data_IF_320886652044
#
_entry.id   IF_320886652044
#
_cell.length_a   1.000
_cell.length_b   1.000
_cell.length_c   1.000
_cell.angle_alpha   90.00
_cell.angle_beta   90.00
_cell.angle_gamma   90.00
#
_symmetry.space_group_name_H-M   'P 1'
#
loop_
_entity.id
_entity.type
_entity.pdbx_description
1 polymer ?
#
# COMPACT_ATOMS: atom_id res chain seq x y z
N UNK A 1 -23.56 38.37 -2.50
CA UNK A 1 -24.16 37.43 -3.62
C UNK A 1 -24.35 36.66 -2.77
N UNK A 2 -25.98 35.91 -2.52
CA UNK A 2 -26.12 35.03 -1.98
C UNK A 2 -26.04 33.36 -3.15
N UNK A 3 -25.40 33.14 -2.47
CA UNK A 3 -24.80 31.36 -2.89
C UNK A 3 -26.41 30.63 -3.04
N UNK A 4 -26.59 30.77 -5.35
CA UNK A 4 -28.05 29.99 -5.45
C UNK A 4 -27.60 28.53 -5.13
N UNK A 5 -28.84 27.92 -4.17
CA UNK A 5 -29.03 26.74 -3.85
C UNK A 5 -29.17 25.94 -5.00
N UNK A 6 -27.97 25.34 -5.93
CA UNK A 6 -28.06 24.42 -6.81
C UNK A 6 -29.55 23.10 -6.70
N UNK A 7 -30.18 23.60 -7.73
CA UNK A 7 -31.95 23.01 -7.61
C UNK A 7 -31.67 21.60 -8.35
N UNK A 8 -31.99 21.00 -7.85
CA UNK A 8 -32.15 19.61 -8.80
C UNK A 8 -33.01 19.79 -10.40
N UNK A 9 -31.69 19.67 -11.42
CA UNK A 9 -32.22 20.02 -12.67
C UNK A 9 -33.23 19.74 -13.23
N UNK A 10 -34.26 20.22 -13.96
CA UNK A 10 -35.61 20.21 -14.49
C UNK A 10 -35.64 18.93 -15.61
N UNK A 11 -35.17 18.44 -15.97
CA UNK A 11 -34.49 17.48 -16.78
C UNK A 11 -34.92 16.10 -15.92
N UNK A 12 -34.64 16.30 -14.94
CA UNK A 12 -34.80 14.60 -13.70
C UNK A 12 -36.36 14.80 -13.35
N UNK A 13 -36.67 14.01 -13.39
CA UNK A 13 -38.52 13.01 -12.74
C UNK A 13 -38.52 14.14 -11.72
N UNK A 14 -39.67 14.11 -11.72
CA UNK A 14 -40.62 14.94 -10.67
C UNK A 14 -40.84 14.39 -9.38
N UNK A 15 -40.74 13.00 -9.07
CA UNK A 15 -40.34 12.59 -8.03
C UNK A 15 -38.80 11.93 -7.44
N UNK A 16 -38.22 12.12 -8.75
CA UNK A 16 -36.76 11.82 -8.13
C UNK A 16 -36.70 13.65 -7.62
N UNK A 17 -36.81 14.47 -8.26
CA UNK A 17 -36.39 16.34 -7.41
C UNK A 17 -36.92 16.26 -6.32
N UNK A 18 -37.80 15.84 -5.95
CA UNK A 18 -38.61 15.74 -4.44
C UNK A 18 -37.68 14.76 -3.59
N UNK A 19 -37.27 13.60 -4.17
CA UNK A 19 -36.60 12.38 -3.41
C UNK A 19 -34.86 13.33 -2.73
N UNK A 20 -34.04 13.54 -4.11
CA UNK A 20 -32.66 14.04 -3.90
C UNK A 20 -32.45 15.19 -2.81
N UNK A 21 -32.95 15.66 -2.19
CA UNK A 21 -32.74 16.81 -1.52
C UNK A 21 -33.56 16.23 -0.12
N UNK A 22 -34.22 15.58 0.20
CA UNK A 22 -34.56 14.54 1.29
C UNK A 22 -33.36 13.53 1.47
N UNK A 23 -32.52 13.27 0.64
CA UNK A 23 -32.03 12.16 0.87
C UNK A 23 -30.54 11.96 1.27
N UNK A 24 -30.60 10.85 2.29
CA UNK A 24 -29.10 11.04 2.81
C UNK A 24 -28.08 9.85 2.77
N UNK A 25 -27.05 10.71 2.31
CA UNK A 25 -25.92 9.97 1.40
C UNK A 25 -24.57 9.33 2.49
N UNK A 26 -23.99 8.39 2.21
CA UNK A 26 -22.74 8.04 2.60
C UNK A 26 -21.87 7.76 1.63
N UNK A 27 -21.32 8.45 1.30
CA UNK A 27 -19.57 8.14 0.48
C UNK A 27 -18.63 7.80 1.21
N UNK A 28 -17.63 6.49 0.57
CA UNK A 28 -16.81 6.08 1.24
C UNK A 28 -15.74 6.31 0.75
N UNK A 29 -15.02 6.68 0.96
CA UNK A 29 -13.54 7.51 0.16
C UNK A 29 -13.22 8.95 -0.35
N UNK A 30 -12.51 9.71 -0.32
CA UNK A 30 -12.58 10.76 -1.00
C UNK A 30 -11.43 10.91 -1.96
N UNK A 31 -10.95 9.93 -2.52
CA UNK A 31 -9.59 9.77 -3.56
C UNK A 31 -10.33 10.77 -4.29
N UNK A 32 -9.88 9.66 -5.64
CA UNK A 32 -10.30 10.14 -7.48
C UNK A 32 -11.53 10.35 -7.87
N UNK A 33 -12.33 9.27 -7.34
CA UNK A 33 -13.69 8.53 -7.53
C UNK A 33 -14.47 9.94 -6.66
N UNK A 34 -14.32 9.33 -5.40
CA UNK A 34 -14.55 10.30 -3.92
C UNK A 34 -14.25 11.59 -4.19
N UNK A 35 -13.85 12.90 -4.95
CA UNK A 35 -14.12 13.86 -5.48
C UNK A 35 -15.06 14.58 -6.01
N UNK A 36 -14.90 13.45 -7.39
CA UNK A 36 -15.74 13.69 -8.09
C UNK A 36 -16.94 13.05 -8.38
N UNK A 37 -17.63 12.30 -7.31
CA UNK A 37 -18.55 12.16 -6.67
C UNK A 37 -19.22 13.26 -5.87
N UNK A 38 -18.57 13.71 -4.93
CA UNK A 38 -19.00 14.87 -4.05
C UNK A 38 -19.55 15.86 -4.56
N UNK A 39 -18.63 16.24 -5.36
CA UNK A 39 -18.79 17.34 -6.40
C UNK A 39 -20.84 16.90 -6.96
N UNK A 40 -20.46 15.67 -7.85
CA UNK A 40 -21.25 15.80 -8.41
C UNK A 40 -22.88 15.43 -7.99
N UNK A 41 -22.75 14.87 -6.43
CA UNK A 41 -23.87 15.36 -5.52
C UNK A 41 -24.07 16.49 -5.28
N UNK A 42 -23.42 17.33 -4.86
CA UNK A 42 -23.50 19.10 -4.50
C UNK A 42 -24.17 19.91 -5.61
N UNK A 43 -23.93 19.20 -6.71
CA UNK A 43 -24.32 20.05 -7.69
C UNK A 43 -25.95 19.36 -7.99
N UNK A 44 -25.76 18.22 -7.77
CA UNK A 44 -27.48 18.19 -8.56
C UNK A 44 -28.36 17.91 -7.30
N UNK A 45 -28.01 18.77 -6.36
CA UNK A 45 -28.75 18.63 -5.33
C UNK A 45 -29.35 17.92 -3.97
N UNK A 46 -28.27 17.29 -4.27
CA UNK A 46 -28.14 16.30 -2.61
C UNK A 46 -27.89 17.07 -1.77
N UNK A 47 -28.47 17.24 -0.56
CA UNK A 47 -28.28 17.81 0.76
C UNK A 47 -27.68 17.18 1.93
N UNK A 48 -27.69 16.17 2.28
CA UNK A 48 -27.43 15.48 3.50
C UNK A 48 -26.25 14.75 3.27
N UNK A 49 -24.91 14.85 3.12
CA UNK A 49 -23.73 13.89 2.56
C UNK A 49 -23.10 13.89 4.02
N UNK A 50 -22.63 12.23 4.15
CA UNK A 50 -21.64 11.85 5.07
C UNK A 50 -20.31 11.49 4.19
N UNK A 51 -19.14 11.94 4.53
CA UNK A 51 -17.89 11.25 4.03
C UNK A 51 -17.19 10.84 5.24
N UNK A 52 -16.59 9.52 4.50
CA UNK A 52 -15.48 9.04 5.39
C UNK A 52 -14.15 8.73 4.57
N UNK A 53 -12.93 8.95 5.62
CA UNK A 53 -11.28 8.25 4.75
C UNK A 53 -10.66 8.51 5.44
N UNK A 54 -10.07 7.58 5.49
CA UNK A 54 -8.76 7.21 6.56
C UNK A 54 -7.53 8.22 6.73
N UNK A 55 -7.30 8.40 5.15
CA UNK A 55 -6.04 9.03 4.81
C UNK A 55 -6.28 10.29 5.07
N UNK A 56 -4.77 11.07 5.08
CA UNK A 56 -4.19 12.52 4.65
C UNK A 56 -3.95 12.05 3.41
N UNK A 57 -3.67 13.48 2.39
CA UNK A 57 -3.92 14.00 0.95
C UNK A 57 -2.28 14.01 1.26
N UNK A 58 -1.61 13.08 -0.01
CA UNK A 58 -0.28 13.29 -0.64
C UNK A 58 -0.24 14.31 -2.06
N UNK A 59 0.90 14.40 -1.96
CA UNK A 59 1.44 15.42 -3.17
C UNK A 59 0.93 14.65 -4.12
N UNK A 60 0.77 12.76 -4.72
CA UNK A 60 0.78 12.14 -5.91
C UNK A 60 -0.56 12.49 -6.48
N UNK A 61 -1.69 12.71 -5.20
CA UNK A 61 -3.33 12.79 -5.23
C UNK A 61 -3.64 13.52 -6.29
N UNK A 62 -2.74 14.90 -6.26
CA UNK A 62 -3.06 16.01 -6.71
C UNK A 62 -3.47 16.47 -8.37
N UNK A 63 -3.37 15.19 -8.92
CA UNK A 63 -3.07 14.85 -10.92
C UNK A 63 -4.82 14.65 -11.05
N UNK A 64 -5.52 14.09 -9.54
CA UNK A 64 -6.49 13.62 -10.03
C UNK A 64 -7.62 13.52 -8.89
N UNK A 65 -7.05 14.31 -7.70
CA UNK A 65 -8.33 14.61 -6.75
C UNK A 65 -8.48 16.45 -6.43
N UNK A 66 -9.12 17.02 -7.45
CA UNK A 66 -9.12 17.93 -7.62
C UNK A 66 -9.73 18.68 -6.55
N UNK A 67 -10.65 18.49 -5.60
CA UNK A 67 -10.49 18.91 -4.18
C UNK A 67 -9.29 19.53 -3.26
N UNK A 68 -8.23 18.79 -3.80
CA UNK A 68 -7.06 19.08 -2.56
C UNK A 68 -6.01 20.33 -3.97
N UNK A 69 -5.35 21.39 -2.84
CA UNK A 69 -4.36 22.00 -3.10
C UNK A 69 -3.00 21.22 -2.19
N UNK A 70 -2.16 21.54 -2.95
CA UNK A 70 -0.49 21.70 -2.49
C UNK A 70 -0.40 22.55 -1.11
N UNK A 71 -1.21 23.21 -0.54
CA UNK A 71 -1.27 23.21 1.22
C UNK A 71 -1.79 22.47 1.31
N UNK A 72 -2.71 21.65 0.80
CA UNK A 72 -3.27 20.82 1.80
C UNK A 72 -2.69 19.59 2.56
N UNK A 73 -1.29 19.32 1.44
CA UNK A 73 -0.76 17.83 1.70
C UNK A 73 -0.56 17.72 3.38
N UNK A 74 -0.41 16.34 3.47
CA UNK A 74 -0.48 16.36 5.30
C UNK A 74 -1.86 16.18 6.02
N UNK A 75 -3.06 16.91 5.34
CA UNK A 75 -4.40 16.99 5.97
C UNK A 75 -5.27 16.06 5.71
N UNK A 76 -6.37 15.84 6.41
CA UNK A 76 -7.32 14.89 5.86
C UNK A 76 -7.92 14.99 4.86
N UNK A 77 -8.14 13.85 3.75
CA UNK A 77 -8.86 14.38 2.76
C UNK A 77 -9.78 14.53 3.45
N UNK A 78 -11.46 13.38 4.00
CA UNK A 78 -12.42 14.01 4.04
C UNK A 78 -12.73 15.01 4.86
N UNK A 79 -11.86 15.86 5.43
CA UNK A 79 -12.14 17.02 6.14
C UNK A 79 -12.26 18.35 5.21
N UNK A 80 -11.11 18.18 4.25
CA UNK A 80 -10.50 19.42 3.47
C UNK A 80 -11.70 19.31 2.25
N UNK A 81 -11.92 17.87 1.52
CA UNK A 81 -12.98 17.64 0.82
C UNK A 81 -14.58 18.19 1.13
N UNK A 82 -14.68 18.41 2.15
CA UNK A 82 -15.92 19.13 2.89
C UNK A 82 -15.54 20.41 2.48
N UNK A 83 -14.36 21.00 3.35
CA UNK A 83 -14.41 22.54 2.90
C UNK A 83 -14.28 22.66 1.85
N UNK A 84 -13.66 21.93 0.57
CA UNK A 84 -13.80 22.85 -0.48
C UNK A 84 -15.23 22.55 -1.12
N UNK A 85 -15.67 21.67 -0.97
CA UNK A 85 -17.16 21.94 -1.23
C UNK A 85 -18.20 23.24 -0.97
N UNK A 86 -18.29 23.07 0.39
CA UNK A 86 -18.94 24.56 1.03
C UNK A 86 -18.36 26.05 0.83
N UNK A 87 -17.06 25.70 0.30
CA UNK A 87 -16.90 27.11 -0.50
C UNK A 87 -17.45 27.28 -0.92
N UNK A 88 -17.56 26.36 -2.48
CA UNK A 88 -18.44 26.91 -3.95
C UNK A 88 -20.22 26.56 -3.43
N UNK A 89 -20.59 25.75 -2.85
CA UNK A 89 -21.67 25.29 -2.42
C UNK A 89 -21.93 25.65 -0.85
N UNK A 90 -22.51 26.49 0.20
CA UNK A 90 -22.90 26.58 1.54
C UNK A 90 -23.82 25.43 1.64
N UNK A 91 -24.75 25.81 0.83
CA UNK A 91 -26.16 25.21 1.31
C UNK A 91 -26.42 23.44 1.57
N UNK A 92 -25.04 23.06 1.24
CA UNK A 92 -25.23 21.84 1.56
C UNK A 92 -24.61 21.19 3.08
N UNK A 93 -25.18 20.24 3.78
CA UNK A 93 -24.59 19.83 4.70
C UNK A 93 -23.52 18.38 4.81
N UNK A 94 -22.48 18.62 5.12
CA UNK A 94 -21.04 17.41 4.67
C UNK A 94 -21.05 17.47 6.66
N UNK A 95 -21.03 16.02 6.61
CA UNK A 95 -20.12 15.66 7.65
C UNK A 95 -19.20 14.80 7.32
N UNK A 96 -18.30 14.93 7.40
CA UNK A 96 -16.37 14.65 7.47
C UNK A 96 -16.28 13.68 8.67
N UNK A 97 -15.64 12.65 8.66
CA UNK A 97 -15.23 11.16 8.95
C UNK A 97 -13.45 11.05 8.58
N UNK A 98 -12.39 11.25 9.76
CA UNK A 98 -11.23 11.01 9.00
C UNK A 98 -11.09 9.88 10.17
N UNK A 99 -11.56 8.70 9.62
CA UNK A 99 -11.33 7.28 10.03
C UNK A 99 -12.01 6.68 9.08
N UNK A 100 -11.57 4.94 9.36
CA UNK A 100 -11.45 3.52 8.83
C UNK A 100 -13.30 3.22 8.95
N UNK A 101 -13.89 2.96 7.53
CA UNK A 101 -15.02 2.59 7.51
C UNK A 101 -15.07 1.00 8.48
N UNK A 102 -14.19 0.79 8.68
CA UNK A 102 -13.59 -0.51 9.61
C UNK A 102 -13.80 -0.57 10.70
N UNK A 103 -13.94 0.52 11.42
CA UNK A 103 -14.29 1.12 12.56
C UNK A 103 -15.87 0.27 13.52
N UNK A 104 -15.35 0.26 14.40
CA UNK A 104 -16.77 -0.36 15.44
C UNK A 104 -18.06 0.18 15.17
N UNK A 105 -17.27 1.62 15.67
CA UNK A 105 -18.39 2.58 15.42
C UNK A 105 -19.42 3.00 14.03
N UNK A 106 -18.91 2.96 13.28
CA UNK A 106 -19.74 2.44 12.05
C UNK A 106 -20.52 0.88 11.60
N UNK A 107 -21.08 0.60 12.88
CA UNK A 107 -21.95 -0.47 12.90
C UNK A 107 -23.49 -0.60 12.22
N UNK A 108 -24.05 -1.62 11.99
CA UNK A 108 -25.28 -1.44 11.32
C UNK A 108 -26.18 -0.62 11.53
N UNK A 109 -26.26 -0.23 12.61
CA UNK A 109 -27.02 1.19 13.03
C UNK A 109 -26.75 2.52 11.99
N UNK A 110 -25.43 2.74 12.07
CA UNK A 110 -24.66 3.28 11.28
C UNK A 110 -25.34 3.92 9.75
N UNK A 111 -25.18 2.41 8.93
CA UNK A 111 -25.66 2.20 8.18
C UNK A 111 -27.07 2.38 7.67
N UNK A 112 -28.02 2.17 8.99
CA UNK A 112 -28.95 2.44 8.41
C UNK A 112 -29.80 3.69 8.16
N UNK A 113 -29.15 4.34 8.56
CA UNK A 113 -29.61 6.18 8.87
C UNK A 113 -29.49 6.60 6.94
N UNK A 114 -28.72 5.84 6.17
CA UNK A 114 -28.48 6.66 4.87
C UNK A 114 -29.71 5.79 4.01
N UNK A 115 -30.28 6.40 2.92
CA UNK A 115 -30.75 5.92 1.54
C UNK A 115 -29.91 5.81 1.01
N UNK A 116 -28.80 5.76 0.71
CA UNK A 116 -27.65 5.13 -0.60
C UNK A 116 -26.51 5.38 0.05
N UNK A 117 -25.14 4.40 -0.35
CA UNK A 117 -24.21 4.36 0.07
C UNK A 117 -23.73 4.29 -1.53
N UNK A 118 -21.98 4.64 -1.46
CA UNK A 118 -21.33 4.85 -2.52
C UNK A 118 -19.74 4.83 -2.08
N UNK A 119 -19.33 3.56 -2.76
CA UNK A 119 -18.30 3.33 -3.24
C UNK A 119 -16.99 4.00 -3.84
N UNK A 120 -16.26 4.68 -3.43
CA UNK A 120 -14.63 5.26 -3.41
C UNK A 120 -14.02 4.80 -3.02
N UNK A 121 -13.78 3.28 -2.76
CA UNK A 121 -12.34 2.53 -2.52
C UNK A 121 -11.51 1.95 -3.09
N UNK A 122 -10.35 1.84 -2.82
CA UNK A 122 -9.49 1.16 -3.61
C UNK A 122 -8.64 -0.28 -3.08
N UNK A 123 -9.13 -0.49 -1.96
CA UNK A 123 -9.04 -1.71 -1.43
C UNK A 123 -10.01 -2.55 -1.28
N UNK A 124 -9.75 -4.44 -1.24
CA UNK A 124 -11.04 -5.14 -0.85
C UNK A 124 -11.55 -5.60 -0.15
N UNK A 125 -11.08 -5.15 1.36
CA UNK A 125 -11.50 -5.54 2.35
C UNK A 125 -12.40 -4.81 2.89
N UNK A 126 -12.08 -3.15 2.66
CA UNK A 126 -13.44 -2.29 2.97
C UNK A 126 -14.82 -2.46 2.02
N UNK A 127 -13.94 -2.63 0.49
CA UNK A 127 -15.52 -2.91 0.26
C UNK A 127 -16.11 -4.30 0.12
N UNK A 128 -15.09 -5.53 0.83
CA UNK A 128 -16.49 -6.37 1.20
C UNK A 128 -17.17 -6.10 2.72
N UNK A 129 -16.49 -5.05 3.33
CA UNK A 129 -17.19 -4.90 4.76
C UNK A 129 -18.56 -4.54 4.20
N UNK A 130 -18.20 -2.68 3.19
CA UNK A 130 -19.36 -2.12 3.16
C UNK A 130 -20.43 -3.09 2.59
N UNK A 131 -20.00 -3.92 1.77
CA UNK A 131 -20.91 -4.82 0.79
C UNK A 131 -21.54 -5.33 1.88
N UNK A 132 -21.32 -6.16 2.42
CA UNK A 132 -21.90 -7.07 3.62
C UNK A 132 -22.49 -5.82 4.78
N UNK A 133 -22.28 -4.68 5.21
CA UNK A 133 -22.81 -3.74 5.75
C UNK A 133 -24.58 -3.44 5.01
N UNK A 134 -23.86 -2.81 3.76
CA UNK A 134 -25.34 -2.23 3.19
C UNK A 134 -26.62 -3.57 3.07
N UNK A 135 -25.75 -4.90 2.87
CA UNK A 135 -26.31 -6.14 2.78
C UNK A 135 -27.41 -6.25 3.96
N UNK A 136 -26.77 -5.80 4.96
CA UNK A 136 -27.37 -5.96 6.18
C UNK A 136 -28.16 -5.21 6.89
N UNK A 137 -28.29 -4.00 6.16
CA UNK A 137 -29.13 -2.62 6.30
C UNK A 137 -30.13 -2.74 5.93
N UNK A 138 -30.06 -3.16 4.57
CA UNK A 138 -30.84 -2.85 3.56
C UNK A 138 -30.94 -1.82 2.89
N UNK A 139 -29.47 -1.34 2.63
CA UNK A 139 -29.23 -0.16 1.55
C UNK A 139 -28.87 -0.06 0.53
N UNK A 140 -29.44 0.22 -0.58
CA UNK A 140 -28.83 0.37 -2.02
C UNK A 140 -27.52 1.01 -2.09
N UNK A 141 -26.28 -0.28 -1.99
CA UNK A 141 -24.88 0.14 -2.34
C UNK A 141 -24.46 0.65 -4.07
N UNK A 142 -24.05 1.29 -4.34
CA UNK A 142 -23.12 1.14 -6.00
C UNK A 142 -21.78 1.31 -5.66
N UNK A 143 -21.54 0.33 -6.20
CA UNK A 143 -19.63 -0.03 -6.22
C UNK A 143 -18.81 0.64 -7.26
N UNK A 144 -18.16 1.25 -7.59
CA UNK A 144 -17.45 1.61 -8.50
C UNK A 144 -15.90 1.43 -8.87
N UNK A 145 -15.16 1.57 -9.39
CA UNK A 145 -13.30 1.60 -9.93
C UNK A 145 -13.13 1.66 -11.13
N UNK A 146 -11.68 2.09 -10.95
CA UNK A 146 -11.12 2.70 -11.87
C UNK A 146 -9.39 1.96 -12.13
N UNK A 147 -9.04 1.91 -13.23
CA UNK A 147 -7.52 1.31 -13.36
C UNK A 147 -7.26 1.86 -14.57
N UNK A 148 -6.45 2.72 -14.75
CA UNK A 148 -5.83 3.26 -16.07
C UNK A 148 -6.85 4.04 -16.67
N UNK A 149 -7.43 3.63 -18.29
CA UNK A 149 -8.53 3.86 -18.99
C UNK A 149 -9.92 3.01 -18.68
N UNK A 150 -9.64 2.43 -17.76
CA UNK A 150 -10.97 1.32 -17.68
C UNK A 150 -11.57 1.65 -16.04
N UNK A 151 -13.00 1.42 -16.62
CA UNK A 151 -13.36 1.54 -15.09
C UNK A 151 -15.04 0.51 -15.03
N UNK A 152 -15.68 0.60 -14.13
CA UNK A 152 -17.13 -0.06 -13.64
C UNK A 152 -17.65 0.55 -12.85
N UNK A 153 -19.24 0.75 -12.85
CA UNK A 153 -20.09 0.96 -11.66
C UNK A 153 -21.50 -0.25 -11.79
N UNK A 154 -21.46 -0.73 -10.75
CA UNK A 154 -22.38 -1.42 -10.37
C UNK A 154 -23.29 -1.48 -9.26
N UNK A 155 -25.20 -1.54 -9.05
CA UNK A 155 -25.60 -1.52 -8.22
C UNK A 155 -25.57 -3.13 -7.18
N UNK A 156 -25.34 -2.91 -6.38
CA UNK A 156 -25.69 -3.95 -5.59
C UNK A 156 -26.82 -3.45 -4.36
N UNK A 157 -28.40 -4.33 -4.71
CA UNK A 157 -29.18 -3.96 -3.74
C UNK A 157 -29.89 -5.94 -3.36
N UNK A 158 -29.83 -5.80 -2.37
CA UNK A 158 -30.13 -7.29 -1.64
C UNK A 158 -31.88 -7.00 -2.09
N UNK A 159 -31.38 -8.94 -2.20
CA UNK A 159 -32.57 -9.13 -2.84
C UNK A 159 -33.11 -8.89 -4.65
N UNK A 160 -32.16 -7.89 -4.70
CA UNK A 160 -32.47 -7.47 -6.29
C UNK A 160 -31.37 -8.08 -7.07
N UNK A 161 -30.10 -7.84 -6.69
CA UNK A 161 -28.83 -7.99 -7.92
C UNK A 161 -27.88 -8.82 -6.91
N UNK A 162 -26.70 -9.18 -7.97
CA UNK A 162 -25.70 -9.92 -7.08
C UNK A 162 -25.00 -9.09 -6.16
N UNK A 163 -24.68 -9.47 -5.30
CA UNK A 163 -23.61 -8.61 -4.31
C UNK A 163 -22.20 -8.85 -4.57
N UNK A 164 -21.31 -7.48 -4.02
CA UNK A 164 -19.51 -7.73 -4.55
C UNK A 164 -19.09 -9.22 -4.55
N UNK A 165 -19.91 -9.80 -3.66
CA UNK A 165 -18.79 -11.27 -3.33
C UNK A 165 -19.74 -12.09 -3.95
N UNK A 166 -20.50 -12.28 -4.83
CA UNK A 166 -20.71 -13.21 -5.13
C UNK A 166 -20.21 -13.81 -6.66
N UNK A 167 -18.93 -12.80 -7.17
CA UNK A 167 -18.69 -13.11 -8.60
C UNK A 167 -16.94 -12.96 -7.52
N UNK A 168 -16.22 -14.54 -7.64
CA UNK A 168 -14.64 -14.39 -7.40
C UNK A 168 -13.80 -13.34 -7.72
N UNK A 169 -13.32 -12.38 -7.18
CA UNK A 169 -12.50 -11.61 -7.49
C UNK A 169 -11.00 -12.39 -7.68
N UNK A 170 -9.96 -12.29 -8.40
CA UNK A 170 -8.40 -12.56 -8.76
C UNK A 170 -8.04 -12.40 -7.68
N UNK A 171 -7.40 -13.28 -6.67
CA UNK A 171 -6.61 -13.11 -5.55
C UNK A 171 -5.55 -12.34 -5.99
N UNK A 172 -4.81 -11.18 -5.10
CA UNK A 172 -3.32 -10.78 -5.31
C UNK A 172 -2.45 -11.99 -5.83
N UNK A 173 -1.80 -11.49 -6.15
CA UNK A 173 -0.13 -12.24 -6.36
C UNK A 173 0.14 -12.78 -5.21
N UNK A 174 0.50 -13.65 -4.90
CA UNK A 174 1.35 -14.42 -3.74
C UNK A 174 2.47 -15.32 -4.24
N UNK A 175 3.19 -15.65 -3.42
CA UNK A 175 4.55 -16.06 -3.74
C UNK A 175 5.36 -17.31 -3.06
N UNK A 176 4.98 -18.16 -3.56
CA UNK A 176 5.94 -19.12 -2.48
C UNK A 176 7.25 -19.05 -1.63
N UNK A 177 7.51 -18.75 -0.19
CA UNK A 177 8.45 -18.87 0.66
C UNK A 177 9.82 -18.85 0.02
N UNK A 178 9.82 -20.30 -0.15
CA UNK A 178 11.17 -20.39 -0.88
C UNK A 178 11.57 -20.08 -2.23
N UNK A 179 10.82 -19.74 -2.96
CA UNK A 179 10.94 -18.91 -4.15
C UNK A 179 11.53 -17.65 -3.93
N UNK A 180 11.30 -17.20 -2.61
CA UNK A 180 11.78 -15.48 -2.44
C UNK A 180 12.71 -15.88 -1.63
N UNK A 181 12.97 -16.74 -0.72
CA UNK A 181 13.92 -16.80 0.23
C UNK A 181 15.41 -17.63 -0.24
N UNK A 182 15.16 -18.85 -1.25
CA UNK A 182 16.00 -19.26 -2.04
C UNK A 182 16.74 -19.02 -3.63
N UNK A 183 15.20 -19.44 -4.31
CA UNK A 183 15.32 -19.27 -5.73
C UNK A 183 14.38 -18.17 -6.68
N UNK A 184 14.57 -16.72 -6.04
CA UNK A 184 14.13 -15.82 -6.98
C UNK A 184 14.89 -15.48 -8.17
N UNK A 185 13.69 -16.08 -9.26
CA UNK A 185 13.69 -16.14 -10.81
C UNK A 185 13.16 -14.63 -11.39
N UNK A 186 12.61 -13.99 -10.68
CA UNK A 186 11.82 -12.61 -11.63
C UNK A 186 11.93 -11.18 -10.19
N UNK A 187 12.62 -10.02 -11.10
CA UNK A 187 12.60 -8.83 -9.95
C UNK A 187 11.27 -8.89 -9.41
N UNK A 188 10.58 -8.86 -9.21
CA UNK A 188 9.15 -8.95 -8.43
C UNK A 188 9.18 -9.77 -7.10
N UNK A 189 10.23 -10.54 -7.31
CA UNK A 189 10.71 -11.49 -6.28
C UNK A 189 11.70 -11.08 -5.15
N UNK A 190 12.40 -10.10 -5.94
CA UNK A 190 13.36 -9.52 -4.98
C UNK A 190 12.86 -8.39 -4.42
N UNK A 191 11.54 -7.69 -5.12
CA UNK A 191 10.93 -6.74 -4.77
C UNK A 191 10.08 -7.15 -3.14
N UNK A 192 9.38 -8.66 -3.42
CA UNK A 192 8.65 -9.11 -2.49
C UNK A 192 9.50 -9.05 -1.13
N UNK A 193 10.66 -9.67 -1.44
CA UNK A 193 11.68 -10.13 -0.25
C UNK A 193 12.05 -8.64 0.56
N UNK A 194 12.65 -7.46 -0.37
CA UNK A 194 12.80 -6.23 0.14
C UNK A 194 12.21 -5.81 1.04
N UNK A 195 10.74 -6.08 0.71
CA UNK A 195 9.48 -5.92 1.43
C UNK A 195 9.37 -6.59 2.99
N UNK A 196 9.44 -7.61 2.97
CA UNK A 196 10.05 -8.79 3.92
C UNK A 196 10.79 -8.24 4.67
N UNK A 197 11.90 -8.39 3.63
CA UNK A 197 13.21 -7.47 4.74
C UNK A 197 12.52 -6.46 5.80
N UNK A 198 12.19 -5.23 5.08
CA UNK A 198 11.37 -4.19 5.71
C UNK A 198 10.81 -4.43 7.13
N UNK A 199 9.51 -5.41 6.74
CA UNK A 199 8.75 -5.57 7.97
C UNK A 199 9.56 -6.40 9.17
N UNK A 200 10.31 -7.24 8.40
CA UNK A 200 11.57 -7.51 9.67
C UNK A 200 11.98 -7.05 10.23
N UNK A 201 13.07 -5.15 9.75
CA UNK A 201 13.81 -4.45 10.23
C UNK A 201 13.22 -3.98 11.42
N UNK A 202 11.78 -3.11 10.50
CA UNK A 202 11.22 -2.38 11.42
C UNK A 202 9.89 -2.02 11.24
N UNK A 203 9.34 -3.12 10.72
CA UNK A 203 8.02 -3.54 11.10
C UNK A 203 7.28 -4.48 12.12
N UNK A 204 6.00 -5.10 11.78
CA UNK A 204 5.53 -6.46 12.74
C UNK A 204 6.37 -7.23 11.78
N UNK A 205 6.70 -7.95 13.23
CA UNK A 205 7.02 -9.32 13.10
C UNK A 205 6.05 -10.74 12.56
N UNK A 206 6.58 -11.17 11.17
CA UNK A 206 5.58 -12.07 10.67
C UNK A 206 6.11 -13.24 10.24
N UNK A 207 5.82 -14.55 10.65
CA UNK A 207 6.81 -15.21 10.10
C UNK A 207 6.68 -16.12 8.97
N UNK A 208 5.73 -15.69 8.06
CA UNK A 208 5.46 -15.91 6.71
C UNK A 208 6.23 -15.31 5.54
N UNK A 209 7.01 -13.78 6.29
CA UNK A 209 7.65 -12.62 6.16
C UNK A 209 9.18 -12.91 6.48
N UNK A 210 9.90 -14.24 6.57
CA UNK A 210 11.16 -14.35 6.34
C UNK A 210 11.87 -14.31 5.38
N UNK A 211 13.12 -13.62 5.60
CA UNK A 211 13.98 -13.31 4.50
C UNK A 211 15.54 -14.09 4.61
N UNK A 212 15.93 -14.83 5.50
CA UNK A 212 16.84 -15.65 5.73
C UNK A 212 16.07 -16.75 5.17
N UNK A 213 17.48 -17.46 4.00
CA UNK A 213 17.90 -18.59 3.29
C UNK A 213 17.23 -20.13 4.16
N UNK A 214 16.51 -20.77 3.05
CA UNK A 214 15.09 -21.39 3.80
C UNK A 214 16.07 -22.93 4.06
N UNK A 215 16.25 -23.36 4.81
CA UNK A 215 17.16 -24.78 5.07
C UNK A 215 16.08 -26.17 4.77
N UNK A 216 14.69 -25.85 4.86
CA UNK A 216 13.93 -26.70 5.24
C UNK A 216 13.39 -26.62 3.57
N UNK A 217 13.70 -26.35 2.66
CA UNK A 217 13.14 -26.16 1.26
C UNK A 217 13.39 -27.67 0.35
N UNK A 218 12.34 -28.70 0.19
CA UNK A 218 12.57 -29.95 -0.32
C UNK A 218 13.26 -29.98 -1.07
N UNK A 219 13.70 -28.68 -2.28
CA UNK A 219 14.65 -28.47 -2.84
C UNK A 219 16.35 -28.45 -2.79
N UNK A 220 16.04 -28.14 -1.53
CA UNK A 220 17.56 -28.00 -1.44
C UNK A 220 18.47 -29.19 -0.59
N UNK A 221 17.33 -30.24 -0.48
CA UNK A 221 18.05 -31.62 0.29
C UNK A 221 18.58 -32.53 -0.26
N UNK A 222 19.59 -33.42 0.04
CA UNK A 222 20.25 -33.98 -0.76
C UNK A 222 19.58 -35.69 -0.04
N UNK A 223 19.58 -36.30 -0.44
CA UNK A 223 19.09 -37.67 -0.38
C UNK A 223 17.98 -37.41 0.92
N UNK A 224 16.49 -36.65 0.96
CA UNK A 224 15.81 -36.19 1.91
C UNK A 224 16.71 -35.82 3.67
N UNK A 225 17.62 -36.00 3.63
CA UNK A 225 18.88 -34.79 4.49
C UNK A 225 19.04 -33.60 4.00
N UNK A 226 19.27 -32.66 5.44
CA UNK A 226 19.50 -31.08 5.15
C UNK A 226 21.16 -31.29 4.40
N UNK A 227 21.07 -30.55 3.20
CA UNK A 227 23.03 -30.39 2.80
C UNK A 227 23.91 -30.01 4.27
N UNK A 228 23.37 -29.18 4.95
CA UNK A 228 24.37 -28.62 5.97
C UNK A 228 25.36 -29.31 7.22
N UNK A 229 25.97 -30.09 7.26
CA UNK A 229 26.31 -31.26 8.43
C UNK A 229 27.10 -30.40 9.32
N UNK A 230 26.01 -31.00 10.45
CA UNK A 230 26.50 -30.44 11.97
C UNK A 230 27.12 -29.16 11.97
N UNK A 231 27.17 -27.98 12.23
CA UNK A 231 28.16 -27.06 13.25
C UNK A 231 26.52 -26.47 13.92
N UNK A 232 26.05 -27.07 14.71
CA UNK A 232 25.91 -27.01 16.28
C UNK A 232 24.40 -26.22 15.86
N UNK A 233 23.40 -26.55 16.80
CA UNK A 233 22.02 -26.06 17.11
C UNK A 233 22.32 -24.57 17.28
N UNK A 234 23.03 -23.75 16.77
CA UNK A 234 22.89 -22.21 16.38
C UNK A 234 21.11 -21.76 16.46
N UNK A 235 20.65 -21.86 17.34
CA UNK A 235 19.47 -21.49 17.38
C UNK A 235 19.36 -19.74 16.60
N UNK A 236 18.78 -19.72 15.44
CA UNK A 236 19.41 -18.91 14.45
C UNK A 236 18.51 -17.63 15.49
N UNK A 237 19.44 -16.50 15.72
CA UNK A 237 18.90 -15.36 16.01
C UNK A 237 17.54 -15.24 15.50
N UNK A 238 16.71 -14.61 15.47
CA UNK A 238 15.25 -13.79 15.09
C UNK A 238 16.33 -12.67 14.07
N UNK A 239 16.02 -12.30 12.53
CA UNK A 239 16.89 -11.04 12.22
C UNK A 239 16.52 -9.96 12.72
N UNK A 240 15.40 -10.18 13.33
CA UNK A 240 15.05 -8.38 14.38
C UNK A 240 15.76 -8.25 15.49
N UNK A 241 16.29 -9.65 16.41
CA UNK A 241 16.57 -9.44 17.38
C UNK A 241 17.93 -9.01 16.90
N UNK A 242 19.12 -9.61 16.38
CA UNK A 242 19.97 -9.58 15.83
C UNK A 242 20.20 -7.74 15.13
N UNK A 243 19.53 -7.60 14.72
CA UNK A 243 19.59 -6.25 14.24
C UNK A 243 19.51 -5.73 15.10
N UNK A 244 18.66 -5.68 16.35
CA UNK A 244 18.54 -4.70 17.40
C UNK A 244 19.89 -4.64 18.14
N UNK A 245 20.77 -5.82 18.02
CA UNK A 245 21.64 -6.19 18.75
C UNK A 245 23.11 -5.28 18.11
N UNK A 246 23.56 -5.40 16.64
CA UNK A 246 23.95 -4.97 15.95
C UNK A 246 23.58 -2.90 15.66
N UNK A 247 22.96 -2.97 16.39
CA UNK A 247 21.70 -1.23 16.46
C UNK A 247 21.94 -0.96 15.12
N UNK A 248 20.94 -1.96 13.99
CA UNK A 248 20.73 -1.60 12.85
C UNK A 248 21.99 -0.65 11.95
N UNK A 249 23.23 -0.99 12.51
CA UNK A 249 24.11 -0.71 11.74
C UNK A 249 24.38 -1.44 10.31
N UNK A 250 24.59 -0.10 8.86
CA UNK A 250 24.49 -0.58 7.68
C UNK A 250 24.92 -1.54 7.16
N UNK A 251 26.49 -1.57 7.05
CA UNK A 251 27.61 -2.76 7.03
C UNK A 251 27.31 -3.85 7.10
N UNK A 252 26.86 -3.81 8.46
CA UNK A 252 26.78 -5.43 8.75
C UNK A 252 25.40 -5.95 8.52
N UNK A 253 24.48 -5.08 8.00
CA UNK A 253 23.40 -5.56 7.45
C UNK A 253 23.41 -6.20 6.40
N UNK A 254 24.05 -5.11 5.50
CA UNK A 254 24.58 -5.74 4.15
C UNK A 254 25.47 -6.61 3.83
N UNK A 255 26.08 -7.02 4.63
CA UNK A 255 27.34 -7.92 4.51
C UNK A 255 26.27 -9.41 4.76
N UNK A 256 25.74 -8.88 6.21
CA UNK A 256 24.65 -10.45 6.64
C UNK A 256 23.59 -11.19 5.31
N UNK A 257 22.90 -9.88 4.64
CA UNK A 257 21.91 -10.53 3.53
C UNK A 257 22.34 -10.67 2.15
N UNK A 258 23.74 -10.41 1.97
CA UNK A 258 23.85 -9.44 0.47
C UNK A 258 25.57 -10.82 0.72
N UNK A 259 26.02 -10.68 1.29
CA UNK A 259 27.30 -11.76 1.34
C UNK A 259 27.23 -13.00 2.28
N UNK A 260 26.89 -13.19 3.44
CA UNK A 260 27.01 -14.23 4.22
C UNK A 260 25.74 -15.10 4.15
N UNK A 261 24.62 -14.77 4.14
CA UNK A 261 23.34 -15.92 3.73
C UNK A 261 23.58 -16.05 1.99
N UNK A 262 24.28 -15.19 0.89
CA UNK A 262 24.60 -15.61 -0.35
C UNK A 262 25.22 -16.94 -0.32
N UNK A 263 26.39 -16.49 0.60
CA UNK A 263 27.23 -17.62 0.89
C UNK A 263 26.57 -18.76 1.09
N UNK A 264 25.82 -19.28 2.47
CA UNK A 264 24.93 -20.06 3.18
C UNK A 264 24.26 -20.87 2.11
N UNK A 265 23.49 -20.51 0.96
CA UNK A 265 22.45 -20.29 0.17
C UNK A 265 23.31 -21.38 -1.16
N UNK A 266 24.45 -20.94 -1.13
CA UNK A 266 25.34 -21.48 -2.23
C UNK A 266 25.99 -22.72 -1.35
N UNK A 267 25.66 -23.12 -0.32
CA UNK A 267 26.16 -24.18 0.30
C UNK A 267 24.85 -25.48 -0.04
N UNK A 268 24.24 -24.80 -0.41
CA UNK A 268 22.60 -25.97 -1.02
C UNK A 268 23.00 -26.07 -2.47
N UNK A 269 23.69 -27.00 -2.27
CA UNK A 269 24.21 -27.32 -3.88
C UNK A 269 23.25 -27.83 -4.88
N UNK A 270 22.35 -28.56 -4.48
CA UNK A 270 21.17 -29.04 -5.15
C UNK A 270 20.35 -27.59 -5.96
N UNK A 271 20.21 -26.41 -5.05
CA UNK A 271 19.32 -25.90 -5.82
C UNK A 271 19.65 -24.98 -7.04
N UNK A 272 21.59 -25.30 -7.04
CA UNK A 272 22.08 -24.64 -8.03
C UNK A 272 22.61 -25.90 -9.67
N UNK A 273 21.65 -27.32 -9.54
CA UNK A 273 22.31 -27.97 -10.81
C UNK A 273 21.97 -27.56 -11.86
N UNK A 274 20.49 -26.67 -11.89
CA UNK A 274 19.87 -26.49 -13.18
C UNK A 274 19.76 -24.48 -13.21
N UNK A 275 20.20 -23.85 -12.30
CA UNK A 275 19.94 -22.46 -12.00
C UNK A 275 21.71 -22.04 -11.87
N UNK A 276 22.02 -20.12 -12.39
CA UNK A 276 22.80 -20.17 -12.31
C UNK A 276 23.29 -19.47 -10.89
N UNK A 277 24.26 -20.30 -10.74
CA UNK A 277 24.25 -19.99 -8.76
C UNK A 277 24.77 -18.03 -8.64
N UNK A 278 23.79 -17.62 -7.41
CA UNK A 278 23.91 -16.47 -6.90
C UNK A 278 25.48 -16.00 -6.83
N UNK A 279 25.95 -14.59 -6.72
CA UNK A 279 27.02 -14.02 -6.39
C UNK A 279 27.16 -13.42 -5.30
N UNK A 280 27.44 -13.65 -4.25
CA UNK A 280 28.34 -12.90 -2.73
C UNK A 280 28.33 -11.82 -3.08
N UNK A 281 28.27 -10.70 -2.65
CA UNK A 281 28.58 -9.42 -2.29
C UNK A 281 28.51 -8.67 -1.12
N UNK A 282 29.96 -8.64 -0.72
CA UNK A 282 30.45 -7.81 0.34
C UNK A 282 30.13 -6.57 0.01
N UNK A 283 30.36 -5.19 0.95
CA UNK A 283 29.79 -3.85 1.37
C UNK A 283 31.40 -2.74 0.26
N UNK A 284 32.58 -3.49 0.66
CA UNK A 284 33.76 -3.15 -0.17
C UNK A 284 34.04 -3.81 -1.02
N UNK A 285 33.32 -4.58 -1.99
CA UNK A 285 32.84 -4.82 -3.06
C UNK A 285 31.97 -4.17 -3.85
N UNK A 286 30.87 -3.88 -3.49
CA UNK A 286 30.08 -3.16 -3.61
C UNK A 286 30.30 -1.73 -3.52
N UNK A 287 30.80 -0.97 -3.07
CA UNK A 287 31.94 0.37 -3.24
C UNK A 287 32.60 -0.03 -4.55
N UNK A 288 33.01 -0.48 -4.75
CA UNK A 288 34.18 -0.78 -5.98
C UNK A 288 32.98 -0.65 -7.21
N UNK A 289 31.63 -1.18 -7.64
CA UNK A 289 31.19 -1.10 -8.94
C UNK A 289 30.57 0.09 -8.47
N UNK A 290 31.32 1.08 -9.32
CA UNK A 290 31.07 2.41 -9.36
C UNK A 290 30.33 2.38 -11.39
N UNK A 291 29.30 2.46 -11.10
CA UNK A 291 28.92 2.53 -12.99
C UNK A 291 29.45 3.58 -13.55
N UNK A 292 28.88 3.26 -14.98
CA UNK A 292 29.70 4.55 -15.80
C UNK A 292 29.11 6.24 -15.62
N UNK A 293 29.83 7.25 -15.46
CA UNK A 293 29.14 8.28 -14.91
C UNK A 293 28.64 8.74 -16.08
N UNK A 294 27.46 8.91 -16.84
CA UNK A 294 27.17 9.36 -17.98
C UNK A 294 26.76 10.96 -17.19
N UNK A 295 26.96 11.95 -17.74
CA UNK A 295 26.80 13.31 -17.61
C UNK A 295 25.36 13.49 -17.95
N UNK A 296 23.92 13.24 -17.31
CA UNK A 296 23.10 13.48 -17.52
C UNK A 296 22.32 14.86 -16.72
N UNK A 297 21.24 15.51 -17.32
CA UNK A 297 20.59 16.94 -17.32
C UNK A 297 20.06 16.34 -15.71
N UNK A 298 20.57 16.66 -14.57
CA UNK A 298 20.06 16.65 -13.41
C UNK A 298 19.03 17.61 -12.87
N UNK A 299 18.10 18.25 -13.88
CA UNK A 299 17.32 18.73 -13.44
C UNK A 299 15.79 18.18 -14.19
N UNK A 300 15.68 16.91 -14.30
CA UNK A 300 14.36 16.32 -15.21
C UNK A 300 14.25 14.92 -14.13
N UNK A 301 12.52 15.83 -13.25
CA UNK A 301 12.15 14.61 -12.54
C UNK A 301 12.43 13.19 -13.16
N UNK A 302 11.84 12.84 -14.52
CA UNK A 302 11.67 11.85 -15.09
C UNK A 302 13.00 11.03 -14.95
N UNK A 303 14.31 12.04 -15.48
CA UNK A 303 15.72 11.43 -15.39
C UNK A 303 16.12 10.24 -14.36
N UNK A 304 15.72 10.83 -12.90
CA UNK A 304 16.34 10.72 -11.51
C UNK A 304 15.63 9.63 -10.89
N UNK A 305 14.22 9.39 -11.32
CA UNK A 305 13.44 7.94 -10.68
C UNK A 305 13.65 7.32 -11.81
N UNK A 306 13.54 6.99 -12.65
CA UNK A 306 14.08 6.19 -14.23
C UNK A 306 15.61 5.77 -14.29
N UNK A 307 16.20 6.40 -13.50
CA UNK A 307 17.54 5.70 -13.75
C UNK A 307 18.06 4.97 -13.00
N UNK A 308 18.30 4.00 -13.80
CA UNK A 308 19.32 2.40 -12.99
C UNK A 308 20.35 2.40 -12.73
N UNK A 309 20.32 2.46 -11.29
CA UNK A 309 21.60 2.79 -10.26
C UNK A 309 22.97 1.64 -10.94
N UNK A 310 23.81 2.40 -10.18
CA UNK A 310 24.91 1.16 -9.62
C UNK A 310 24.56 0.63 -8.61
N UNK A 311 25.42 -0.93 -8.29
CA UNK A 311 25.62 -1.31 -7.17
C UNK A 311 25.98 -0.55 -6.38
N UNK A 312 27.17 0.18 -6.46
CA UNK A 312 27.81 0.94 -5.21
C UNK A 312 26.97 1.87 -4.52
N UNK A 313 25.43 2.51 -6.14
CA UNK A 313 24.77 3.59 -5.67
C UNK A 313 23.71 3.15 -4.46
N UNK A 314 23.46 1.65 -5.33
CA UNK A 314 22.10 0.75 -4.18
C UNK A 314 22.63 0.75 -2.88
N UNK A 315 24.28 0.64 -2.72
CA UNK A 315 24.78 -0.19 -1.39
C UNK A 315 24.37 1.41 -0.41
N UNK A 316 24.94 2.92 -0.94
CA UNK A 316 25.03 3.67 -0.61
C UNK A 316 23.25 4.19 0.29
N UNK A 317 22.56 3.82 -0.55
CA UNK A 317 20.85 4.54 -1.12
C UNK A 317 20.36 3.09 0.66
N UNK A 318 20.95 2.27 0.64
CA UNK A 318 19.99 1.10 1.24
C UNK A 318 21.06 1.67 2.55
N UNK A 319 22.18 1.95 3.01
CA UNK A 319 22.36 2.59 4.12
C UNK A 319 22.13 3.55 4.52
N UNK A 320 21.63 4.61 3.75
CA UNK A 320 21.22 5.85 4.21
C UNK A 320 19.99 5.90 4.78
N UNK A 321 18.83 4.69 3.79
CA UNK A 321 17.52 4.41 4.44
C UNK A 321 17.25 3.45 5.39
N UNK A 322 18.10 2.58 5.80
CA UNK A 322 18.75 2.11 7.02
C UNK A 322 18.72 3.05 8.42
N UNK A 323 19.62 4.22 8.02
CA UNK A 323 20.06 5.11 9.13
C UNK A 323 18.97 6.36 9.32
N UNK A 324 17.88 6.02 8.49
CA UNK A 324 16.97 7.51 8.46
C UNK A 324 16.05 6.26 9.30
N UNK A 325 15.51 5.40 8.54
CA UNK A 325 14.10 4.73 9.48
C UNK A 325 14.74 3.74 10.87
N UNK A 326 15.91 3.86 11.37
CA UNK A 326 16.38 3.81 12.38
C UNK A 326 16.01 4.85 13.38
N UNK A 327 16.28 5.96 12.82
CA UNK A 327 15.76 7.34 13.57
C UNK A 327 14.37 7.70 13.91
N UNK A 328 13.48 6.87 12.86
CA UNK A 328 11.92 7.38 13.05
C UNK A 328 11.65 5.84 14.09
N UNK A 329 11.84 4.65 13.41
CA UNK A 329 11.24 3.53 14.15
C UNK A 329 11.63 4.01 15.40
N UNK A 330 13.04 4.11 15.95
CA UNK A 330 13.25 4.85 17.52
C UNK A 330 12.64 5.92 18.29
N UNK A 331 11.81 6.73 17.41
CA UNK A 331 11.37 8.07 17.77
C UNK A 331 10.03 7.22 17.85
N UNK A 332 9.27 6.36 17.19
CA UNK A 332 8.09 5.48 17.23
C UNK A 332 7.74 4.84 18.70
N UNK A 333 9.03 4.16 18.15
CA UNK A 333 8.87 3.28 19.92
C UNK A 333 9.04 4.00 21.41
N UNK A 334 9.73 5.67 21.23
CA UNK A 334 9.85 6.17 22.35
C UNK A 334 8.37 6.73 22.09
N UNK A 335 7.52 6.98 21.56
CA UNK A 335 5.99 8.24 21.43
C UNK A 335 5.10 6.93 21.45
N UNK A 336 5.00 5.94 21.19
CA UNK A 336 3.87 4.41 21.09
C UNK A 336 3.28 3.99 21.91
N UNK A 337 4.61 3.46 22.60
CA UNK A 337 4.51 2.56 23.92
C UNK A 337 3.95 1.26 23.47
N UNK A 338 4.93 0.74 22.40
CA UNK A 338 4.52 -0.36 21.68
C UNK A 338 3.36 -0.76 20.93
N UNK A 339 2.26 0.44 20.62
CA UNK A 339 1.30 -0.10 19.88
C UNK A 339 1.65 0.69 18.06
N UNK A 340 1.26 0.38 17.33
CA UNK A 340 1.72 0.90 15.67
C UNK A 340 0.46 1.51 15.01
N UNK A 341 1.27 2.66 14.44
CA UNK A 341 0.16 3.37 13.15
C UNK A 341 0.58 3.43 11.97
N UNK A 342 0.21 2.43 11.16
CA UNK A 342 0.38 2.71 9.33
C UNK A 342 0.81 4.24 8.64
N UNK A 343 1.95 4.22 7.74
CA UNK A 343 2.46 5.57 6.84
C UNK A 343 1.76 5.07 5.97
N UNK A 344 1.88 6.28 5.13
CA UNK A 344 1.70 6.13 3.51
C UNK A 344 2.62 6.09 2.55
N UNK A 345 2.41 5.01 1.45
CA UNK A 345 3.12 4.30 0.37
C UNK A 345 4.17 5.23 -0.15
N UNK A 346 4.21 6.91 0.11
CA UNK A 346 4.86 6.90 -0.52
C UNK A 346 6.56 7.81 -0.36
N UNK A 347 6.30 7.58 0.77
CA UNK A 347 8.18 7.27 1.00
C UNK A 347 8.96 6.63 0.59
N UNK A 348 8.36 5.45 -0.17
CA UNK A 348 8.73 4.11 -0.52
C UNK A 348 9.47 3.67 -1.90
N UNK A 349 9.52 5.00 -2.74
CA UNK A 349 10.41 4.37 -3.99
C UNK A 349 11.82 4.20 -4.00
N UNK A 350 12.60 4.72 -3.34
CA UNK A 350 14.14 4.75 -3.29
C UNK A 350 14.88 3.58 -3.23
N UNK A 351 13.93 2.67 -2.73
CA UNK A 351 14.46 1.21 -2.01
C UNK A 351 14.58 -0.07 -2.92
N UNK A 352 13.13 0.18 -3.70
CA UNK A 352 12.95 -1.08 -4.72
C UNK A 352 13.43 -1.37 -5.87
N UNK A 353 14.73 -1.00 -5.93
CA UNK A 353 15.41 -1.54 -7.87
C UNK A 353 16.57 -2.18 -7.02
N UNK A 354 16.70 -3.01 -6.77
CA UNK A 354 18.16 -4.15 -6.85
C UNK A 354 17.64 -4.90 -8.56
N UNK A 355 18.07 -4.27 -9.16
CA UNK A 355 18.59 -4.90 -10.67
C UNK A 355 19.52 -5.91 -10.15
N UNK A 356 19.42 -7.14 -10.10
CA UNK A 356 20.05 -8.27 -10.35
C UNK A 356 20.21 -8.24 -12.00
N UNK A 357 21.19 -7.95 -12.40
CA UNK A 357 21.99 -7.66 -13.55
C UNK A 357 22.21 -9.29 -14.53
N UNK A 358 21.16 -10.30 -14.81
CA UNK A 358 21.05 -11.23 -15.47
C UNK A 358 22.17 -10.53 -16.23
N UNK A 359 23.69 -11.28 -16.50
CA UNK A 359 24.36 -11.23 -17.45
C UNK A 359 23.66 -12.52 -18.62
N UNK A 360 23.49 -12.45 -19.74
CA UNK A 360 23.36 -12.78 -20.83
C UNK A 360 24.32 -14.05 -21.08
#
# INVERSE_FOLDING_TARGET
>A
MAAVAHSVPYSIDARARDLIPKSKVLLVGAGGIGCEVLKNLALSGFRDIEIIDLDTIDVSNLNRQFLFRKEHVGKPKAVVARESILAHNPNVKIKAYHDSILSSDYGLNFFKRFNLVLNALDNRTARNHVNRMCLAADIPLIESGTSGYSGQVELIKKGATQCYECQPKPPQKTFPGCTIRNTPSEPVHCIVWSKHLFNQLFGEDDPDQDVSPDAEDPEAKINGENSVTESGNIKRLSTKQWTQDIEYDPEKLFNKFFSEDINYLLSMENLWKTRTPPKPLSWKDAAALVGDKTKKDENSVRVRDMEVWSIAKCAQVFADSVTTLKKEHLIRISLCGTKTISLPWTLWLPVLIFGLTFSR
#
